data_IF_539366620577
#
_entry.id   IF_539366620577
#
_cell.length_a   1.000
_cell.length_b   1.000
_cell.length_c   1.000
_cell.angle_alpha   90.00
_cell.angle_beta   90.00
_cell.angle_gamma   90.00
#
_symmetry.space_group_name_H-M   'P 1'
#
loop_
_entity.id
_entity.type
_entity.pdbx_description
1 polymer ?
#
# COMPACT_ATOMS: atom_id res chain seq x y z
N UNK A 1 -20.24 -31.62 13.09
CA UNK A 1 -19.52 -30.86 14.36
C UNK A 1 -18.26 -31.38 14.70
N UNK A 2 -17.10 -31.53 15.17
CA UNK A 2 -15.74 -32.19 15.34
C UNK A 2 -15.87 -32.99 16.67
N UNK A 3 -16.57 -33.17 17.09
CA UNK A 3 -17.19 -34.06 18.57
C UNK A 3 -16.22 -33.72 19.64
N UNK A 4 -15.88 -32.81 19.68
CA UNK A 4 -14.66 -32.26 20.40
C UNK A 4 -15.45 -31.75 22.08
N UNK A 5 -16.79 -31.78 22.26
CA UNK A 5 -17.43 -31.18 23.36
C UNK A 5 -19.40 -32.51 22.70
N UNK A 6 -19.54 -32.96 23.80
CA UNK A 6 -20.71 -33.70 23.89
C UNK A 6 -22.21 -32.85 24.76
N UNK A 7 -21.75 -31.72 25.09
CA UNK A 7 -22.28 -30.97 25.48
C UNK A 7 -22.38 -29.27 25.70
N UNK A 8 -23.28 -28.50 25.05
CA UNK A 8 -22.91 -26.75 25.34
C UNK A 8 -21.90 -26.61 26.61
N UNK A 9 -22.43 -26.96 28.05
CA UNK A 9 -21.55 -26.80 28.68
C UNK A 9 -20.63 -27.62 29.18
N UNK A 10 -20.04 -28.72 28.73
CA UNK A 10 -19.05 -28.82 28.49
C UNK A 10 -17.78 -28.08 26.95
N UNK A 11 -18.28 -27.55 25.85
CA UNK A 11 -17.82 -26.63 25.20
C UNK A 11 -17.70 -25.50 25.71
N UNK A 12 -18.26 -25.10 26.62
CA UNK A 12 -17.95 -23.36 27.32
C UNK A 12 -17.06 -23.95 28.02
N UNK A 13 -16.87 -24.96 29.20
CA UNK A 13 -15.83 -24.89 30.30
C UNK A 13 -14.54 -25.43 29.03
N UNK A 14 -14.39 -26.13 28.05
CA UNK A 14 -13.40 -25.69 27.03
C UNK A 14 -13.00 -24.23 26.64
N UNK A 15 -13.64 -23.66 25.93
CA UNK A 15 -13.21 -22.61 25.99
C UNK A 15 -12.56 -21.63 26.91
N UNK A 16 -13.49 -21.58 28.33
CA UNK A 16 -13.37 -21.06 29.61
C UNK A 16 -11.77 -21.08 30.03
N UNK A 17 -11.47 -22.45 29.51
CA UNK A 17 -10.12 -22.82 30.23
C UNK A 17 -8.92 -23.01 29.30
N UNK A 18 -9.02 -22.22 27.69
CA UNK A 18 -8.34 -21.60 26.26
C UNK A 18 -7.43 -23.06 26.40
N UNK A 19 -8.35 -24.18 26.05
CA UNK A 19 -8.04 -25.31 25.47
C UNK A 19 -7.25 -25.48 24.27
N UNK A 20 -6.12 -25.81 23.68
CA UNK A 20 -5.56 -25.94 22.40
C UNK A 20 -6.42 -25.88 21.06
N UNK A 21 -7.38 -26.96 21.54
CA UNK A 21 -7.91 -27.06 20.65
C UNK A 21 -9.26 -25.94 19.89
N UNK A 22 -9.56 -24.98 21.10
CA UNK A 22 -10.44 -24.35 20.32
C UNK A 22 -9.53 -22.71 19.66
N UNK A 23 -8.37 -22.90 20.00
CA UNK A 23 -7.73 -22.05 18.90
C UNK A 23 -7.69 -22.99 17.56
N UNK A 24 -7.21 -23.91 16.94
CA UNK A 24 -7.92 -24.54 15.68
C UNK A 24 -9.50 -24.43 15.39
N UNK A 25 -10.09 -24.60 16.15
CA UNK A 25 -11.67 -24.22 15.88
C UNK A 25 -11.32 -22.67 15.67
N UNK A 26 -11.14 -21.97 16.46
CA UNK A 26 -10.85 -20.21 16.46
C UNK A 26 -10.95 -19.87 14.81
N UNK A 27 -9.55 -20.69 14.77
CA UNK A 27 -9.21 -20.03 13.47
C UNK A 27 -9.82 -20.78 11.93
N UNK A 28 -11.01 -22.11 11.70
CA UNK A 28 -11.92 -22.24 10.99
C UNK A 28 -13.03 -21.47 11.21
N UNK A 29 -13.62 -21.01 12.41
CA UNK A 29 -14.38 -20.63 12.47
C UNK A 29 -14.29 -18.80 12.32
N UNK A 30 -13.52 -18.13 11.92
CA UNK A 30 -13.21 -16.89 11.30
C UNK A 30 -12.77 -17.02 10.13
N UNK A 31 -11.95 -17.99 9.00
CA UNK A 31 -11.99 -17.84 7.71
C UNK A 31 -13.06 -17.70 7.20
N UNK A 32 -12.96 -16.65 6.48
CA UNK A 32 -13.95 -16.25 5.73
C UNK A 32 -15.15 -15.34 6.03
N UNK A 33 -15.51 -14.94 7.20
CA UNK A 33 -15.80 -14.12 8.20
C UNK A 33 -15.49 -13.20 8.10
N UNK A 34 -16.05 -12.23 7.66
CA UNK A 34 -15.64 -10.86 7.87
C UNK A 34 -15.74 -10.34 8.99
N UNK A 35 -15.57 -9.46 9.86
CA UNK A 35 -15.50 -8.19 10.78
C UNK A 35 -15.61 -6.90 10.22
N UNK A 36 -16.56 -6.00 10.48
CA UNK A 36 -16.63 -4.64 10.45
C UNK A 36 -16.40 -3.84 11.34
N UNK A 37 -15.10 -2.87 10.87
CA UNK A 37 -14.26 -2.06 11.78
C UNK A 37 -15.28 -0.85 12.08
N UNK A 38 -15.26 -0.08 12.70
CA UNK A 38 -15.78 1.31 13.05
C UNK A 38 -14.81 2.33 14.10
N UNK A 39 -14.88 3.27 13.30
CA UNK A 39 -14.07 4.22 13.98
C UNK A 39 -15.04 5.83 14.91
N UNK A 40 -15.43 6.38 15.67
CA UNK A 40 -16.22 7.65 15.83
C UNK A 40 -15.55 8.36 16.01
N UNK A 41 -16.22 9.63 15.69
CA UNK A 41 -17.10 9.80 14.88
C UNK A 41 -17.70 9.28 13.64
N UNK A 42 -18.71 8.42 13.19
CA UNK A 42 -18.78 8.41 11.58
C UNK A 42 -19.26 9.42 10.73
N UNK A 43 -18.54 9.86 10.32
CA UNK A 43 -18.91 10.92 9.57
C UNK A 43 -18.82 10.72 7.64
N UNK A 44 -18.41 9.60 7.41
CA UNK A 44 -19.48 9.23 5.80
C UNK A 44 -19.07 7.43 6.00
N UNK A 45 -19.71 7.21 5.43
CA UNK A 45 -19.74 5.37 4.64
C UNK A 45 -18.45 4.52 4.95
N UNK A 46 -17.62 5.13 3.97
CA UNK A 46 -15.85 5.03 4.47
C UNK A 46 -15.75 4.91 5.90
N UNK A 47 -16.25 5.24 6.80
CA UNK A 47 -15.81 5.01 8.41
C UNK A 47 -16.60 4.16 9.20
N UNK A 48 -17.22 2.76 7.82
CA UNK A 48 -17.65 1.45 8.57
C UNK A 48 -16.92 0.48 7.54
N UNK A 49 -16.24 -0.04 7.42
CA UNK A 49 -15.54 -0.89 6.36
C UNK A 49 -15.25 -2.76 6.91
N UNK A 50 -15.58 -3.66 5.84
CA UNK A 50 -15.39 -5.03 6.42
C UNK A 50 -14.03 -5.68 6.12
N UNK A 51 -13.68 -6.31 7.02
CA UNK A 51 -11.90 -6.66 6.57
C UNK A 51 -12.09 -8.37 7.63
N UNK A 52 -11.44 -9.26 6.44
CA UNK A 52 -11.19 -10.73 6.97
C UNK A 52 -10.16 -10.43 8.33
N UNK A 53 -10.47 -11.11 9.41
CA UNK A 53 -9.74 -11.04 10.82
C UNK A 53 -8.66 -11.97 10.56
N UNK A 54 -7.72 -11.59 11.09
CA UNK A 54 -6.24 -12.45 11.32
C UNK A 54 -6.06 -12.75 12.76
N UNK A 55 -5.55 -13.58 12.93
CA UNK A 55 -5.43 -13.86 14.91
C UNK A 55 -4.15 -13.57 15.14
N UNK A 56 -3.90 -12.54 16.08
CA UNK A 56 -2.89 -11.98 16.57
C UNK A 56 -2.23 -12.35 18.11
N UNK A 57 -1.17 -12.19 18.52
CA UNK A 57 -1.21 -12.14 19.84
C UNK A 57 -1.32 -10.74 19.89
N UNK A 58 -2.07 -10.08 21.40
CA UNK A 58 -1.77 -8.73 22.41
C UNK A 58 -3.31 -8.22 22.26
N UNK A 59 -3.35 -7.65 22.80
CA UNK A 59 -4.83 -7.03 23.07
C UNK A 59 -5.42 -5.48 22.10
N UNK A 60 -4.08 -4.98 21.12
CA UNK A 60 -4.42 -4.29 19.98
C UNK A 60 -5.06 -4.29 19.03
N UNK A 61 -6.10 -3.86 18.01
CA UNK A 61 -6.20 -3.96 16.92
C UNK A 61 -5.73 -3.92 15.51
N UNK A 62 -4.70 -4.55 15.01
CA UNK A 62 -3.96 -3.94 13.47
C UNK A 62 -5.02 -3.75 12.54
N UNK A 63 -4.37 -2.13 12.09
CA UNK A 63 -5.44 -1.48 11.04
C UNK A 63 -4.18 -1.71 9.97
N UNK A 64 -4.85 -1.49 8.86
CA UNK A 64 -4.25 -1.32 7.30
C UNK A 64 -3.64 0.08 7.38
N UNK A 65 -2.37 0.64 7.18
CA UNK A 65 -1.81 1.94 6.77
C UNK A 65 -2.59 2.73 5.67
N UNK A 66 -2.94 1.60 4.29
CA UNK A 66 -3.23 2.28 3.56
C UNK A 66 -5.16 3.04 4.20
N UNK A 67 -5.97 2.49 4.85
CA UNK A 67 -7.40 2.50 5.19
C UNK A 67 -7.32 3.85 6.19
N UNK A 68 -6.36 4.34 6.83
CA UNK A 68 -6.41 5.38 8.30
C UNK A 68 -7.19 6.81 8.04
N UNK A 69 -7.03 6.74 6.55
CA UNK A 69 -7.07 8.22 6.01
C UNK A 69 -8.62 8.34 5.63
N UNK A 70 -9.53 7.20 4.97
CA UNK A 70 -10.68 6.95 5.39
C UNK A 70 -11.52 6.40 6.81
N UNK A 71 -10.73 6.15 7.86
CA UNK A 71 -11.08 6.39 9.51
C UNK A 71 -11.04 7.63 10.02
N UNK A 72 -9.97 8.55 9.17
CA UNK A 72 -9.58 9.45 9.81
C UNK A 72 -8.56 9.43 10.97
N UNK A 73 -7.85 8.11 10.93
CA UNK A 73 -7.36 7.49 12.50
C UNK A 73 -5.98 7.93 12.41
N UNK A 74 -5.47 7.91 13.19
CA UNK A 74 -3.91 7.75 13.73
C UNK A 74 -3.78 6.51 15.13
N UNK A 75 -2.57 6.66 15.44
CA UNK A 75 -2.06 5.52 16.32
C UNK A 75 -1.78 6.28 17.40
N UNK A 76 -2.33 7.22 18.05
CA UNK A 76 -1.94 7.88 19.39
C UNK A 76 -2.51 7.36 20.64
N UNK A 77 -3.82 6.95 20.06
CA UNK A 77 -4.48 6.33 21.27
C UNK A 77 -5.90 5.88 20.88
N UNK A 78 -6.29 6.54 19.86
CA UNK A 78 -7.63 6.06 19.29
C UNK A 78 -8.20 4.50 18.89
N UNK A 79 -9.40 4.45 19.02
CA UNK A 79 -10.14 3.08 19.51
C UNK A 79 -10.98 2.64 18.24
N UNK A 80 -11.35 1.81 18.12
CA UNK A 80 -12.51 1.53 17.03
C UNK A 80 -13.16 -0.40 17.44
N UNK A 81 -14.18 0.23 16.99
CA UNK A 81 -15.38 -0.91 17.57
C UNK A 81 -15.08 -2.22 16.69
N UNK A 82 -15.74 -3.34 16.80
CA UNK A 82 -15.55 -4.35 15.97
C UNK A 82 -16.95 -5.03 16.26
N UNK A 83 -17.95 -4.84 14.73
CA UNK A 83 -18.87 -6.16 14.93
C UNK A 83 -18.92 -7.16 14.39
N UNK A 84 -19.34 -8.31 14.71
CA UNK A 84 -19.83 -9.50 13.48
C UNK A 84 -21.07 -10.09 13.13
N UNK A 85 -21.03 -9.30 11.53
CA UNK A 85 -22.53 -9.92 11.16
C UNK A 85 -22.86 -11.37 11.39
N UNK A 86 -23.85 -12.19 11.68
CA UNK A 86 -24.29 -13.20 11.80
C UNK A 86 -25.04 -13.82 10.81
N UNK A 87 -25.91 -13.10 10.45
CA UNK A 87 -26.71 -13.91 9.51
C UNK A 87 -25.93 -14.37 7.79
N UNK A 88 -26.17 -14.93 7.21
CA UNK A 88 -25.64 -15.01 5.77
C UNK A 88 -25.67 -13.63 4.73
N UNK A 89 -26.88 -13.68 4.70
CA UNK A 89 -27.17 -11.85 4.11
C UNK A 89 -25.85 -11.28 4.31
N UNK A 90 -26.00 -10.61 5.87
CA UNK A 90 -25.32 -9.47 6.21
C UNK A 90 -23.40 -10.04 6.29
N UNK A 91 -23.08 -11.43 5.95
CA UNK A 91 -22.10 -11.99 5.67
C UNK A 91 -21.54 -11.41 4.11
N UNK A 92 -22.82 -12.08 3.34
CA UNK A 92 -22.91 -11.68 1.97
C UNK A 92 -22.78 -10.11 1.51
N UNK A 93 -23.06 -9.00 2.26
CA UNK A 93 -23.29 -7.68 2.06
C UNK A 93 -21.83 -7.48 2.65
N UNK A 94 -21.22 -7.82 3.94
CA UNK A 94 -20.22 -7.42 4.15
C UNK A 94 -19.02 -7.60 3.29
N UNK A 95 -18.98 -8.82 2.66
CA UNK A 95 -17.71 -9.23 1.25
C UNK A 95 -18.35 -8.60 -0.23
N UNK A 96 -19.09 -8.04 -0.26
CA UNK A 96 -19.78 -7.76 -1.43
C UNK A 96 -20.03 -6.26 -1.75
N UNK A 97 -20.04 -5.40 -0.63
CA UNK A 97 -20.30 -4.18 -0.51
C UNK A 97 -19.38 -3.51 0.75
N UNK A 98 -19.24 -3.71 1.50
CA UNK A 98 -18.30 -2.88 2.50
C UNK A 98 -16.84 -3.48 2.52
N UNK A 99 -16.53 -4.42 2.59
CA UNK A 99 -15.07 -4.92 2.02
C UNK A 99 -14.00 -3.73 1.65
N UNK A 100 -12.79 -3.64 2.18
CA UNK A 100 -12.27 -2.51 2.20
C UNK A 100 -11.49 -2.63 0.55
N UNK A 101 -11.19 -3.73 -0.08
CA UNK A 101 -10.57 -3.49 -1.30
C UNK A 101 -11.80 -3.22 -2.20
N UNK A 102 -13.17 -3.09 -1.64
CA UNK A 102 -14.10 -2.57 -2.68
C UNK A 102 -14.17 -0.76 -2.83
N UNK A 103 -13.73 -0.45 -1.65
CA UNK A 103 -14.16 0.75 -0.86
C UNK A 103 -12.80 1.79 -1.07
N UNK A 104 -11.92 1.62 -2.88
CA UNK A 104 -10.80 2.12 -2.98
C UNK A 104 -11.07 3.31 -3.62
N UNK A 105 -12.28 4.15 -3.89
CA UNK A 105 -12.37 5.43 -4.23
C UNK A 105 -13.32 6.13 -3.71
N UNK A 106 -13.37 7.55 -3.15
CA UNK A 106 -13.73 8.35 -2.70
C UNK A 106 -15.24 8.59 -2.96
N UNK A 107 -16.51 8.33 -2.18
CA UNK A 107 -18.15 8.57 -3.24
C UNK A 107 -17.91 9.72 -3.23
N UNK A 108 -17.50 10.55 -2.83
CA UNK A 108 -17.99 12.48 -2.88
C UNK A 108 -17.16 12.83 -4.59
N UNK A 109 -15.81 12.23 -4.57
CA UNK A 109 -14.97 13.09 -5.75
C UNK A 109 -14.62 11.80 -6.72
N UNK A 110 -14.83 10.78 -6.55
CA UNK A 110 -14.09 9.72 -7.45
C UNK A 110 -12.81 9.68 -7.32
N UNK A 111 -11.86 9.92 -6.39
CA UNK A 111 -10.68 9.97 -6.51
C UNK A 111 -10.00 9.22 -5.28
N UNK A 112 -9.52 8.62 -5.91
CA UNK A 112 -8.47 7.42 -4.93
C UNK A 112 -8.19 7.70 -3.27
N UNK A 113 -9.01 7.15 -2.56
CA UNK A 113 -9.07 7.38 -0.81
C UNK A 113 -7.51 6.55 0.01
N UNK A 114 -7.39 5.46 -0.85
CA UNK A 114 -6.64 4.59 -0.16
C UNK A 114 -4.80 5.16 -0.78
N UNK A 115 -4.56 6.37 -1.04
CA UNK A 115 -3.71 7.13 -1.31
C UNK A 115 -2.38 7.02 -0.17
N UNK A 116 -1.60 6.38 -0.39
CA UNK A 116 -0.16 6.53 0.79
C UNK A 116 0.08 7.55 1.44
N UNK A 117 0.65 7.70 2.43
CA UNK A 117 0.49 8.81 3.61
C UNK A 117 2.06 9.08 3.54
N UNK A 118 2.30 10.15 4.46
CA UNK A 118 3.87 10.50 5.27
C UNK A 118 5.17 9.80 4.68
N UNK A 119 5.56 8.05 5.39
CA UNK A 119 6.67 7.99 5.24
C UNK A 119 6.78 6.76 3.96
N UNK A 120 5.54 6.67 3.73
CA UNK A 120 5.86 5.70 2.18
C UNK A 120 6.13 6.59 1.07
N UNK A 121 5.37 8.25 1.26
CA UNK A 121 5.39 8.66 -0.06
C UNK A 121 6.44 9.81 0.05
N UNK A 122 7.69 9.59 1.31
CA UNK A 122 8.84 10.49 1.45
C UNK A 122 9.77 9.30 0.88
N UNK A 123 9.47 7.65 1.08
CA UNK A 123 10.42 7.01 0.33
C UNK A 123 10.09 6.58 -0.85
N UNK A 124 9.00 6.74 -1.58
CA UNK A 124 8.58 7.02 -3.11
C UNK A 124 9.41 8.12 -3.64
N UNK A 125 9.37 8.99 -3.09
CA UNK A 125 9.97 10.21 -3.56
C UNK A 125 11.37 10.27 -3.62
N UNK A 126 12.13 9.76 -2.36
CA UNK A 126 13.43 9.53 -2.25
C UNK A 126 13.68 8.44 -3.36
N UNK A 127 13.13 7.39 -3.66
CA UNK A 127 13.63 6.27 -4.80
C UNK A 127 13.64 6.98 -6.14
N UNK A 128 12.13 7.78 -6.52
CA UNK A 128 12.22 8.47 -7.58
C UNK A 128 12.85 10.26 -8.08
N UNK A 129 13.31 10.32 -6.91
CA UNK A 129 14.13 11.83 -7.24
C UNK A 129 15.87 11.38 -8.43
N UNK A 130 16.09 12.38 -8.85
CA UNK A 130 17.34 12.39 -9.45
C UNK A 130 18.35 12.77 -8.78
N UNK A 131 19.43 12.83 -9.28
CA UNK A 131 20.42 13.46 -8.72
C UNK A 131 21.68 13.62 -9.89
N UNK A 132 22.14 14.83 -9.76
CA UNK A 132 23.34 14.80 -10.93
C UNK A 132 24.61 14.49 -10.12
N UNK A 133 25.67 14.02 -11.18
CA UNK A 133 26.78 13.53 -10.68
C UNK A 133 26.69 12.23 -10.06
N UNK A 134 26.06 11.33 -10.28
CA UNK A 134 25.32 9.70 -9.65
C UNK A 134 26.41 9.01 -9.87
N UNK A 135 26.75 7.99 -8.48
CA UNK A 135 27.31 6.78 -8.65
C UNK A 135 26.56 5.79 -9.87
N UNK A 136 27.45 5.94 -11.44
CA UNK A 136 26.95 4.70 -12.10
C UNK A 136 26.16 5.92 -13.14
N UNK A 137 26.15 6.99 -13.07
CA UNK A 137 25.74 7.60 -14.44
C UNK A 137 25.92 7.65 -15.29
N UNK A 138 24.80 7.48 -16.54
CA UNK A 138 25.74 6.86 -18.17
C UNK A 138 25.61 5.82 -18.15
N UNK A 139 25.45 5.01 -17.42
CA UNK A 139 25.65 3.87 -17.47
C UNK A 139 23.87 3.03 -18.39
N UNK A 140 24.40 1.83 -19.14
CA UNK A 140 23.30 1.58 -19.96
C UNK A 140 22.86 0.55 -19.44
N UNK A 141 21.69 -0.02 -19.27
CA UNK A 141 20.95 -0.95 -18.58
C UNK A 141 19.78 -2.10 -19.66
N UNK A 142 19.88 -3.80 -19.70
CA UNK A 142 18.80 -4.12 -20.55
C UNK A 142 17.68 -4.33 -19.88
N UNK A 143 17.70 -4.09 -18.36
CA UNK A 143 16.31 -4.76 -17.90
C UNK A 143 16.31 -3.85 -16.83
N UNK A 144 15.31 -3.62 -15.77
CA UNK A 144 15.12 -2.60 -14.53
C UNK A 144 15.57 -3.87 -13.41
N UNK A 145 15.92 -4.95 -13.66
CA UNK A 145 16.08 -6.12 -12.59
C UNK A 145 17.63 -6.41 -12.94
N UNK A 146 18.15 -5.49 -13.87
CA UNK A 146 19.80 -5.60 -14.15
C UNK A 146 20.19 -3.94 -13.29
N UNK A 147 19.72 -3.02 -13.40
CA UNK A 147 19.21 -2.08 -12.92
C UNK A 147 19.55 -1.75 -10.98
N UNK A 148 18.48 -3.01 -10.81
CA UNK A 148 18.07 -3.22 -9.48
C UNK A 148 19.87 -4.00 -8.61
N UNK A 149 20.54 -5.11 -9.52
CA UNK A 149 21.57 -6.15 -9.23
C UNK A 149 22.47 -4.55 -9.07
N UNK A 150 22.67 -3.74 -10.21
CA UNK A 150 23.55 -2.72 -9.92
C UNK A 150 23.27 -2.01 -8.65
N UNK A 151 22.33 -1.78 -8.13
CA UNK A 151 21.92 -0.97 -7.20
C UNK A 151 22.49 -1.76 -5.61
N UNK A 152 21.99 -2.99 -6.07
CA UNK A 152 22.42 -3.77 -4.50
C UNK A 152 23.95 -3.92 -4.53
N UNK A 153 24.43 -4.31 -5.47
CA UNK A 153 26.39 -4.55 -5.91
C UNK A 153 27.17 -2.77 -5.64
N UNK A 154 26.13 -2.51 -5.03
CA UNK A 154 27.04 -1.14 -4.66
C UNK A 154 27.60 -0.28 -6.05
N UNK A 155 27.26 -0.94 -7.49
CA UNK A 155 27.81 -0.53 -8.51
C UNK A 155 27.08 1.03 -9.37
N UNK A 156 26.02 1.08 -8.83
CA UNK A 156 24.75 2.62 -8.72
C UNK A 156 24.03 3.02 -7.67
N UNK A 157 24.04 4.43 -8.09
CA UNK A 157 23.17 4.81 -6.68
C UNK A 157 21.69 4.84 -7.66
N UNK A 158 20.70 5.08 -6.45
CA UNK A 158 19.25 5.12 -6.55
C UNK A 158 19.13 6.41 -7.70
N UNK A 159 19.50 7.23 -7.39
CA UNK A 159 19.55 8.63 -7.71
C UNK A 159 19.94 9.00 -9.38
N UNK A 160 20.94 8.08 -9.51
CA UNK A 160 21.93 8.48 -11.08
C UNK A 160 21.30 7.85 -12.04
N UNK A 161 21.51 8.88 -12.91
CA UNK A 161 20.85 8.98 -14.06
C UNK A 161 21.01 7.86 -15.50
N UNK A 162 20.06 7.12 -15.84
CA UNK A 162 20.83 5.81 -16.32
C UNK A 162 19.94 5.52 -17.63
N UNK A 163 20.10 4.91 -18.77
CA UNK A 163 19.22 4.11 -20.15
C UNK A 163 19.00 3.04 -19.81
N UNK A 164 17.62 2.67 -19.29
CA UNK A 164 17.17 1.68 -19.02
C UNK A 164 16.32 1.19 -20.34
N UNK A 165 16.85 -0.32 -20.50
CA UNK A 165 15.13 -0.79 -21.49
C UNK A 165 14.01 -0.97 -20.82
N UNK A 166 13.15 -0.70 -20.97
CA UNK A 166 11.81 -0.46 -20.37
C UNK A 166 11.07 -1.27 -21.55
N UNK A 167 10.16 -2.61 -21.28
CA UNK A 167 9.01 -3.20 -21.42
C UNK A 167 7.78 -2.73 -20.76
N UNK A 168 6.81 -2.11 -21.83
CA UNK A 168 5.76 -1.86 -21.70
C UNK A 168 4.61 -2.80 -22.48
N UNK A 169 3.67 -2.59 -21.87
CA UNK A 169 2.61 -3.45 -22.14
C UNK A 169 1.37 -2.30 -22.65
N UNK A 170 0.83 -2.32 -24.22
CA UNK A 170 -0.44 -1.38 -23.72
C UNK A 170 -1.72 -2.55 -24.12
N UNK A 171 -2.70 -2.07 -23.92
CA UNK A 171 -3.86 -3.36 -23.40
C UNK A 171 -4.99 -2.65 -24.13
N UNK A 172 -5.31 -2.92 -25.44
CA UNK A 172 -6.19 -2.47 -26.24
C UNK A 172 -8.09 -2.53 -25.56
N UNK A 173 -8.78 -2.19 -26.56
CA UNK A 173 -10.41 -2.36 -25.60
C UNK A 173 -10.32 -3.96 -25.31
N UNK A 174 -10.12 -4.56 -26.44
CA UNK A 174 -10.48 -6.32 -26.67
C UNK A 174 -9.46 -7.02 -25.87
N UNK A 175 -8.68 -6.36 -24.72
CA UNK A 175 -7.35 -7.06 -24.00
C UNK A 175 -6.34 -7.36 -24.32
N UNK A 176 -6.14 -7.43 -26.01
CA UNK A 176 -4.66 -7.53 -26.64
C UNK A 176 -4.07 -7.15 -25.89
N UNK A 177 -2.48 -7.68 -25.66
CA UNK A 177 -1.50 -6.72 -25.13
C UNK A 177 -0.91 -6.86 -26.59
N UNK A 178 -0.11 -5.25 -26.64
CA UNK A 178 0.80 -5.18 -27.24
C UNK A 178 2.62 -4.94 -26.63
N UNK A 179 3.59 -5.60 -26.93
CA UNK A 179 4.74 -5.58 -26.15
C UNK A 179 5.17 -4.34 -26.88
N UNK A 180 5.92 -3.37 -26.00
CA UNK A 180 6.45 -1.92 -26.58
C UNK A 180 7.68 -2.38 -25.68
N UNK A 181 8.98 -2.61 -26.52
CA UNK A 181 10.49 -2.28 -26.07
C UNK A 181 10.80 -0.79 -26.30
N UNK A 182 11.10 -0.13 -25.40
CA UNK A 182 11.81 1.25 -25.87
C UNK A 182 12.96 1.47 -24.54
N UNK A 183 13.70 2.82 -25.00
CA UNK A 183 15.33 2.90 -24.15
C UNK A 183 15.02 4.28 -23.84
N UNK A 184 14.71 4.11 -22.64
CA UNK A 184 14.07 5.44 -21.92
C UNK A 184 15.21 5.72 -21.21
N UNK A 185 15.65 7.11 -20.79
CA UNK A 185 16.00 8.13 -19.95
C UNK A 185 15.42 8.51 -18.51
N UNK A 186 16.32 7.81 -17.29
CA UNK A 186 15.28 7.30 -16.29
C UNK A 186 16.51 7.05 -15.36
N UNK A 187 15.92 6.78 -14.21
CA UNK A 187 16.94 6.69 -12.81
C UNK A 187 16.86 5.51 -12.29
N UNK A 188 17.97 5.06 -11.41
CA UNK A 188 18.37 3.53 -11.02
C UNK A 188 16.91 3.13 -10.06
N UNK A 189 16.47 3.84 -9.77
CA UNK A 189 15.43 4.18 -8.53
C UNK A 189 14.01 3.80 -9.52
N UNK A 190 13.90 4.91 -10.58
CA UNK A 190 12.77 4.80 -11.16
C UNK A 190 12.88 3.53 -11.90
N UNK A 191 13.64 2.44 -12.42
CA UNK A 191 13.42 1.53 -12.87
C UNK A 191 13.09 0.19 -12.19
N UNK A 192 13.76 0.70 -10.71
CA UNK A 192 13.31 -0.29 -9.49
C UNK A 192 11.89 -0.77 -9.00
N UNK A 193 11.61 0.57 -9.22
CA UNK A 193 9.79 0.96 -9.26
C UNK A 193 9.19 0.76 -10.24
N UNK A 194 9.37 0.51 -11.35
CA UNK A 194 8.39 0.13 -12.43
C UNK A 194 8.41 -1.71 -12.02
N UNK A 195 9.14 -2.58 -11.30
CA UNK A 195 9.18 -3.86 -11.50
C UNK A 195 8.00 -4.17 -10.37
N UNK A 196 7.61 -3.12 -9.98
CA UNK A 196 5.88 -3.40 -8.81
C UNK A 196 5.11 -3.01 -9.27
N UNK A 197 4.72 -2.41 -11.06
CA UNK A 197 3.65 -1.63 -12.05
C UNK A 197 3.43 -2.95 -12.40
N UNK A 198 1.71 -3.16 -12.59
CA UNK A 198 1.13 -4.00 -13.55
C UNK A 198 1.26 -3.74 -14.82
N UNK A 199 1.17 -4.76 -14.77
CA UNK A 199 1.26 -4.14 -16.90
C UNK A 199 0.41 -3.70 -17.58
N UNK A 200 0.16 -2.80 -18.20
CA UNK A 200 -0.72 -1.72 -18.80
C UNK A 200 -0.48 -0.22 -18.34
N UNK A 201 0.46 -0.29 -17.48
CA UNK A 201 1.13 1.05 -17.62
C UNK A 201 2.11 1.61 -18.09
N UNK A 202 1.59 3.45 -18.55
CA UNK A 202 2.88 3.37 -19.47
C UNK A 202 3.80 4.03 -17.90
N UNK A 203 5.25 4.10 -18.85
CA UNK A 203 6.17 4.18 -17.48
C UNK A 203 6.52 5.66 -17.13
N UNK A 204 5.74 6.42 -18.13
CA UNK A 204 5.59 7.97 -18.37
C UNK A 204 5.38 8.14 -16.87
N UNK A 205 3.98 7.98 -16.32
CA UNK A 205 3.69 8.60 -15.04
C UNK A 205 4.02 8.16 -13.84
N UNK A 206 5.60 7.25 -13.98
CA UNK A 206 6.45 7.02 -13.02
C UNK A 206 7.64 7.30 -13.04
N UNK A 207 8.06 7.86 -14.52
CA UNK A 207 9.54 8.76 -14.79
C UNK A 207 9.73 10.25 -14.69
N UNK A 208 9.35 10.37 -13.12
CA UNK A 208 9.23 12.00 -12.20
C UNK A 208 9.16 11.58 -11.52
N UNK A 209 9.50 12.38 -10.51
CA UNK A 209 9.70 12.62 -8.59
C UNK A 209 7.87 12.20 -8.04
N UNK A 210 8.30 11.07 -7.22
CA UNK A 210 6.91 10.38 -7.10
C UNK A 210 6.75 11.12 -5.91
N UNK A 211 5.86 12.41 -5.43
CA UNK A 211 4.76 13.03 -4.66
C UNK A 211 3.66 12.65 -4.62
N UNK A 212 3.14 13.28 -3.26
CA UNK A 212 1.84 12.51 -2.77
C UNK A 212 0.82 12.90 -4.03
N UNK A 213 0.75 13.70 -4.84
CA UNK A 213 0.08 13.64 -5.96
C UNK A 213 -0.26 13.31 -7.04
N UNK A 214 1.13 12.88 -7.58
CA UNK A 214 1.64 11.86 -8.50
C UNK A 214 1.28 10.66 -8.08
N UNK A 215 1.65 9.91 -7.05
CA UNK A 215 0.99 8.34 -6.59
C UNK A 215 -0.15 8.48 -6.46
N UNK A 216 -1.01 9.59 -6.25
CA UNK A 216 -2.69 9.52 -6.45
C UNK A 216 -3.34 9.43 -7.82
N UNK A 217 -2.38 10.09 -8.84
CA UNK A 217 -2.87 10.06 -10.37
C UNK A 217 -2.51 8.40 -10.63
N UNK A 218 -1.43 7.46 -10.65
CA UNK A 218 -1.07 6.93 -10.84
C UNK A 218 -1.84 5.33 -9.98
N UNK A 219 -2.24 5.62 -9.49
CA UNK A 219 -3.54 4.77 -8.11
C UNK A 219 -4.84 5.23 -9.37
N UNK A 220 -5.11 6.03 -9.71
CA UNK A 220 -6.04 6.35 -10.22
C UNK A 220 -6.09 6.10 -11.86
N UNK A 221 -5.28 6.41 -12.65
CA UNK A 221 -4.41 5.73 -13.81
C UNK A 221 -4.60 4.03 -13.67
N UNK A 222 -4.17 3.37 -12.83
CA UNK A 222 -4.12 1.83 -12.39
C UNK A 222 -5.76 1.26 -12.65
N UNK A 223 -6.45 2.08 -11.61
CA UNK A 223 -7.90 2.31 -11.32
C UNK A 223 -9.05 2.19 -12.99
N UNK A 224 -8.46 3.02 -13.21
CA UNK A 224 -9.53 3.15 -14.74
C UNK A 224 -8.78 2.32 -15.88
N UNK A 225 -7.93 2.01 -15.94
CA UNK A 225 -7.05 1.04 -16.69
C UNK A 225 -7.05 -0.47 -16.84
N UNK A 226 -6.78 -1.13 -15.95
CA UNK A 226 -6.80 -2.39 -15.00
C UNK A 226 -7.92 -2.72 -14.04
N UNK A 227 -8.53 -2.00 -13.63
CA UNK A 227 -9.68 -2.11 -12.70
C UNK A 227 -9.13 -2.36 -10.79
N UNK A 228 -10.40 -2.79 -10.31
CA UNK A 228 -10.16 -2.81 -8.83
C UNK A 228 -9.03 -3.81 -8.55
N UNK A 229 -8.73 -5.02 -8.89
CA UNK A 229 -8.10 -6.26 -8.05
C UNK A 229 -6.31 -6.06 -8.27
N UNK A 230 -6.22 -5.21 -9.76
CA UNK A 230 -4.82 -4.69 -10.13
C UNK A 230 -4.31 -3.67 -9.48
N UNK A 231 -5.00 -2.41 -9.10
CA UNK A 231 -5.25 -1.26 -8.19
C UNK A 231 -4.76 -1.61 -6.60
N UNK A 232 -5.44 -2.46 -6.20
CA UNK A 232 -5.25 -3.16 -4.97
C UNK A 232 -4.18 -3.58 -4.14
N UNK A 233 -3.84 -4.47 -5.37
CA UNK A 233 -2.24 -5.40 -5.53
C UNK A 233 -1.58 -4.14 -5.72
N UNK A 234 -1.27 -3.58 -6.70
CA UNK A 234 -0.17 -2.08 -6.91
C UNK A 234 -0.19 -1.31 -5.85
N UNK A 235 -1.77 -0.69 -5.16
CA UNK A 235 -1.10 -0.34 -3.83
C UNK A 235 -0.78 -0.52 -2.33
N UNK A 236 -0.50 -1.85 -2.45
CA UNK A 236 -0.02 -2.95 -1.00
C UNK A 236 1.46 -3.18 -1.96
N UNK A 237 1.83 -3.01 -2.99
CA UNK A 237 3.29 -3.05 -3.49
C UNK A 237 3.43 -1.52 -3.04
N UNK A 238 3.35 -0.55 -3.72
CA UNK A 238 3.49 0.62 -3.26
C UNK A 238 3.82 1.22 -1.86
N UNK A 239 2.87 0.77 -1.26
CA UNK A 239 3.11 0.41 0.43
C UNK A 239 4.34 0.02 0.97
N UNK A 240 4.50 -1.16 0.73
CA UNK A 240 5.94 -2.23 0.95
C UNK A 240 6.75 -1.42 0.36
N UNK A 241 7.25 -1.01 -1.37
CA UNK A 241 8.11 -0.38 -1.09
C UNK A 241 8.70 1.09 -0.97
N UNK A 242 7.50 1.31 -0.43
CA UNK A 242 7.54 2.86 -0.20
C UNK A 242 8.29 3.20 1.22
N UNK A 243 7.63 2.10 2.37
CA UNK A 243 8.13 1.62 3.55
C UNK A 243 9.32 1.80 3.50
N UNK A 244 9.74 0.24 2.57
CA UNK A 244 11.21 -0.18 2.41
C UNK A 244 12.05 1.00 2.16
N UNK A 245 11.70 1.75 1.02
CA UNK A 245 13.38 2.58 0.96
C UNK A 245 13.18 4.32 1.55
N UNK A 246 11.92 4.29 2.32
CA UNK A 246 11.84 4.91 3.49
C UNK A 246 13.05 4.97 4.61
N UNK A 247 12.66 3.55 5.18
CA UNK A 247 14.00 3.10 5.44
C UNK A 247 15.52 3.41 5.39
N UNK A 248 15.67 3.09 4.28
CA UNK A 248 17.11 3.15 3.20
C UNK A 248 17.31 4.44 3.53
N UNK A 249 16.48 4.91 3.02
CA UNK A 249 16.68 6.64 3.05
C UNK A 249 17.26 7.48 4.45
N UNK A 250 17.06 6.92 5.42
CA UNK A 250 17.76 6.54 6.56
C UNK A 250 17.04 8.51 7.19
N UNK A 251 16.19 9.25 6.33
CA UNK A 251 15.85 10.21 6.71
C UNK A 251 15.64 10.61 8.17
N UNK A 252 16.56 11.75 8.67
CA UNK A 252 16.14 12.66 10.36
C UNK A 252 15.65 13.97 9.60
N UNK A 253 15.42 14.89 10.80
CA UNK A 253 15.58 16.11 11.19
C UNK A 253 16.31 16.50 12.67
N UNK A 254 17.35 17.32 12.01
CA UNK A 254 18.35 17.83 13.29
C UNK A 254 18.02 19.53 12.87
N UNK A 255 18.55 20.05 14.25
CA UNK A 255 18.58 21.64 14.31
C UNK A 255 19.08 22.55 12.98
N UNK A 256 20.27 22.00 12.48
CA UNK A 256 20.95 22.74 11.32
C UNK A 256 19.97 22.28 9.87
N UNK A 257 19.01 21.34 10.03
CA UNK A 257 18.18 21.10 9.15
C UNK A 257 17.07 22.71 8.82
N UNK A 258 16.68 23.45 9.66
CA UNK A 258 16.22 24.76 10.08
C UNK A 258 17.13 25.92 9.56
N UNK A 259 16.81 26.31 8.20
CA UNK A 259 18.12 26.92 7.85
C UNK A 259 17.18 28.69 8.51
N UNK A 260 17.93 29.48 9.17
CA UNK A 260 17.24 31.05 9.27
C UNK A 260 17.88 31.38 7.78
N UNK A 261 17.38 32.45 7.19
CA UNK A 261 17.82 32.89 5.70
C UNK A 261 18.45 34.35 6.62
N UNK A 262 19.68 34.52 5.81
CA UNK A 262 20.70 35.64 6.10
C UNK A 262 19.91 36.85 6.33
N UNK A 263 18.59 36.72 5.10
CA UNK A 263 18.43 38.39 5.10
C UNK A 263 17.01 38.33 6.27
N UNK A 264 16.79 37.83 7.16
CA UNK A 264 15.98 37.80 8.15
C UNK A 264 16.46 39.25 9.04
N UNK A 265 17.89 39.49 9.00
CA UNK A 265 17.96 40.75 9.79
C UNK A 265 17.94 41.91 9.09
N UNK A 266 17.63 42.13 7.90
CA UNK A 266 17.56 43.12 6.89
C UNK A 266 16.17 43.42 6.65
N UNK A 267 15.22 42.60 7.09
CA UNK A 267 13.84 42.75 6.73
C UNK A 267 12.85 43.32 7.88
N UNK A 268 13.63 42.51 9.12
CA UNK A 268 12.96 43.40 10.16
C UNK A 268 13.50 44.67 10.99
#
# INVERSE_FOLDING_TARGET
GRGLATTIKAAKKLVEREAPEVWDVLDDVIREHPVLLNRAPTLHRLGIQAFEPTLIEGKAIQLHPLVCAAYNADFDGDQMAVHVPLTIEAQLEARALMMSTNNILSPANGEPIIVPSQDVVLGLYYLTRDKVNGLGEGMVFTSPNEAEKAYRTGNAELHSRVKVRITEYDIDEDGNKTEKVTLTDTTVGRAIFSLILPKGLPFEIINQAMGKKQISRLLNACYRTLGLKDTVIAADQIMYTGFHYAMIAGASVGIDDMVIPAAKKEII
#
